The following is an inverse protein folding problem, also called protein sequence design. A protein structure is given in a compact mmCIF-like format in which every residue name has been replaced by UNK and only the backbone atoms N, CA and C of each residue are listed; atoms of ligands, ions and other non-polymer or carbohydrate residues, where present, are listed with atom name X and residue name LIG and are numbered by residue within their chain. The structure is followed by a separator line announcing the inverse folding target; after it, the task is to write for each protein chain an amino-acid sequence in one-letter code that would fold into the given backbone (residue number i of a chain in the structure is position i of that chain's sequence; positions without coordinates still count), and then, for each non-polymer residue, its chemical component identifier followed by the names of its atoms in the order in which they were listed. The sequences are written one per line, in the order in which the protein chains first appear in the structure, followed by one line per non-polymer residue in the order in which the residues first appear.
data_IF_588957564151
#
_entry.id   IF_588957564151
#
_cell.length_a   1.000
_cell.length_b   1.000
_cell.length_c   1.000
_cell.angle_alpha   90.00
_cell.angle_beta   90.00
_cell.angle_gamma   90.00
#
_symmetry.space_group_name_H-M   'P 1'
#
loop_
_entity.id
_entity.type
_entity.pdbx_description
1 polymer ?
#
# COMPACT_ATOMS: atom_id res chain seq x y z
N UNK A 1 -5.02 -4.20 13.26
CA UNK A 1 -4.00 -5.21 13.12
C UNK A 1 -3.70 -6.27 12.14
N UNK A 2 -2.36 -6.45 11.83
CA UNK A 2 -2.60 -7.16 10.30
C UNK A 2 -2.39 -8.06 10.58
N UNK A 3 -3.49 -9.23 9.77
CA UNK A 3 -3.53 -10.59 9.55
C UNK A 3 -1.92 -10.61 9.49
N UNK A 4 -1.71 -12.20 9.58
CA UNK A 4 -0.60 -12.85 9.14
C UNK A 4 -0.06 -13.00 7.18
N UNK A 5 -1.06 -13.24 6.58
CA UNK A 5 -0.60 -12.62 5.40
C UNK A 5 -0.19 -11.65 4.94
N UNK A 6 -0.89 -10.40 5.57
CA UNK A 6 -0.54 -9.26 5.20
C UNK A 6 0.41 -8.60 5.82
N UNK A 7 1.02 -9.50 7.25
CA UNK A 7 2.58 -9.46 7.51
C UNK A 7 3.51 -9.43 6.93
N UNK A 8 3.26 -11.47 6.15
CA UNK A 8 4.07 -11.66 5.26
C UNK A 8 4.31 -10.74 4.25
N UNK A 9 3.36 -10.07 3.28
CA UNK A 9 3.48 -9.83 1.87
C UNK A 9 4.25 -8.50 2.55
N UNK A 10 3.66 -7.70 3.43
CA UNK A 10 4.08 -6.21 3.54
C UNK A 10 5.31 -6.27 4.47
N UNK A 11 6.18 -7.06 4.68
CA UNK A 11 7.45 -7.63 5.61
C UNK A 11 8.04 -6.54 5.53
N UNK A 12 8.94 -5.60 4.48
CA UNK A 12 9.70 -5.45 3.55
C UNK A 12 9.22 -3.75 3.72
N UNK A 13 7.80 -3.25 3.86
CA UNK A 13 7.47 -2.26 3.86
C UNK A 13 7.12 -1.73 5.18
N UNK A 14 6.64 -2.70 6.42
CA UNK A 14 6.87 -2.24 7.77
C UNK A 14 8.13 -2.30 8.02
N UNK A 15 9.17 -2.62 7.58
CA UNK A 15 10.55 -2.49 8.17
C UNK A 15 11.16 -1.38 7.84
N UNK A 16 10.59 -0.50 6.64
CA UNK A 16 11.18 0.90 6.72
C UNK A 16 10.32 1.76 7.88
N UNK A 17 11.73 2.67 8.23
CA UNK A 17 11.28 3.43 9.88
C UNK A 17 10.30 4.51 9.66
N UNK A 18 9.98 4.68 8.21
CA UNK A 18 8.76 6.22 8.12
C UNK A 18 7.49 5.52 8.06
N UNK A 19 7.39 4.20 7.52
CA UNK A 19 6.22 3.14 7.60
C UNK A 19 5.81 2.30 8.61
N UNK A 20 6.38 1.63 9.12
CA UNK A 20 6.15 0.71 10.34
C UNK A 20 4.69 0.24 10.02
N UNK A 21 4.36 -0.60 10.67
CA UNK A 21 2.88 -1.09 11.01
C UNK A 21 1.59 -0.66 11.13
N UNK A 22 1.81 0.74 11.71
CA UNK A 22 0.74 1.84 11.32
C UNK A 22 0.90 2.85 9.97
N UNK A 23 1.80 2.90 9.73
CA UNK A 23 2.03 3.34 7.92
C UNK A 23 0.95 2.82 7.01
N UNK A 24 1.60 0.90 7.11
CA UNK A 24 0.75 -0.14 6.19
C UNK A 24 -0.40 -0.15 6.83
N UNK A 25 -1.15 -0.23 8.40
CA UNK A 25 -2.48 -0.30 8.33
C UNK A 25 -3.12 1.48 7.99
N UNK A 26 -2.59 2.58 7.20
CA UNK A 26 -3.15 3.61 7.36
C UNK A 26 -3.37 3.18 5.53
N UNK A 27 -2.21 2.90 4.64
CA UNK A 27 -2.37 2.82 3.81
C UNK A 27 -3.55 1.48 3.54
N UNK A 28 -3.95 0.57 4.02
CA UNK A 28 -4.67 -0.51 3.67
C UNK A 28 -6.02 0.54 3.95
N UNK A 29 -6.63 1.19 5.16
CA UNK A 29 -7.76 1.89 5.29
C UNK A 29 -7.90 3.15 4.23
N UNK A 30 -6.79 3.12 3.51
CA UNK A 30 -7.31 4.55 2.34
C UNK A 30 -8.37 4.17 1.25
N UNK A 31 -8.47 5.15 0.64
CA UNK A 31 -9.43 5.18 -0.60
C UNK A 31 -8.49 5.66 -1.51
N UNK A 32 -8.22 5.54 -2.71
CA UNK A 32 -8.03 6.55 -3.55
C UNK A 32 -8.37 6.24 -5.08
N UNK A 33 -9.22 7.83 -5.24
CA UNK A 33 -9.18 7.65 -6.45
C UNK A 33 -8.05 8.36 -7.59
N UNK A 34 -8.05 7.24 -8.74
CA UNK A 34 -7.50 7.48 -10.06
C UNK A 34 -8.40 7.95 -11.17
N UNK A 35 -8.07 9.31 -11.67
CA UNK A 35 -8.84 9.07 -13.32
C UNK A 35 -8.13 8.96 -13.93
N UNK A 36 -8.93 8.11 -14.94
CA UNK A 36 -8.16 8.01 -16.15
C UNK A 36 -7.38 6.80 -16.07
N UNK A 37 -7.51 5.73 -16.73
CA UNK A 37 -6.57 4.23 -16.49
C UNK A 37 -6.24 4.08 -18.31
N UNK A 38 -5.50 5.08 -18.38
CA UNK A 38 -4.74 4.95 -19.98
C UNK A 38 -2.67 5.21 -19.23
N UNK A 39 -1.78 5.38 -20.28
CA UNK A 39 -0.66 4.78 -20.07
C UNK A 39 0.08 5.49 -18.32
N UNK A 40 -0.65 6.65 -18.15
CA UNK A 40 0.03 7.30 -16.59
C UNK A 40 -0.81 6.68 -15.87
N UNK A 41 -2.18 6.29 -15.62
CA UNK A 41 -2.92 5.88 -14.43
C UNK A 41 -2.67 4.08 -14.20
N UNK A 42 -2.56 3.21 -15.33
CA UNK A 42 -2.16 2.27 -14.86
C UNK A 42 -0.86 1.78 -14.66
N UNK A 43 0.30 2.87 -14.87
CA UNK A 43 1.72 2.98 -14.51
C UNK A 43 1.41 2.78 -12.52
N UNK A 44 0.80 4.00 -12.31
CA UNK A 44 0.01 3.91 -11.12
C UNK A 44 -0.25 3.00 -10.45
N UNK A 45 -1.29 2.66 -10.81
CA UNK A 45 -1.94 1.62 -10.15
C UNK A 45 -1.56 0.18 -9.73
N UNK A 46 -0.51 -0.07 -10.63
CA UNK A 46 0.34 -1.57 -10.27
C UNK A 46 1.28 -1.20 -9.01
N UNK A 47 1.01 -0.23 -8.18
CA UNK A 47 1.74 0.30 -6.86
C UNK A 47 1.20 0.77 -5.69
N UNK A 48 0.02 1.11 -6.22
CA UNK A 48 -0.67 1.54 -5.44
C UNK A 48 -1.64 -0.03 -4.86
#
# INVERSE_FOLDING_TARGET
MLSRLEKERYLRHIMLEDVGEEGQLKLLKSSVLVIGAGGLGSAVLMYL
#
